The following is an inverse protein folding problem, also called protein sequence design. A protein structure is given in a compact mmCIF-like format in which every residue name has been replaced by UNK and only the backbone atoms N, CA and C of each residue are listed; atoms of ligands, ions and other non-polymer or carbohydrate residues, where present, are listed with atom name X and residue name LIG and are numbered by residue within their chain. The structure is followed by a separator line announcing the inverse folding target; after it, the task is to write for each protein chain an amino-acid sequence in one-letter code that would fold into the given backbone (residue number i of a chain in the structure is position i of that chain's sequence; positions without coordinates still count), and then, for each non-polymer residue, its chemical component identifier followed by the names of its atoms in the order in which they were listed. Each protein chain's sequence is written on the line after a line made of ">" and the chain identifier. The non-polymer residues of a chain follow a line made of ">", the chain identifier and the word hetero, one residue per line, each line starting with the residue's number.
data_IF_750009494159
#
_entry.id   IF_750009494159
#
_cell.length_a   1.000
_cell.length_b   1.000
_cell.length_c   1.000
_cell.angle_alpha   90.00
_cell.angle_beta   90.00
_cell.angle_gamma   90.00
#
_symmetry.space_group_name_H-M   'P 1'
#
loop_
_entity.id
_entity.type
_entity.pdbx_description
1 polymer ?
#
# COMPACT_ATOMS: atom_id res chain seq x y z
N UNK A 1 2.72 9.73 2.32
CA UNK A 1 3.30 11.00 2.31
C UNK A 1 4.58 10.78 1.02
N UNK A 2 5.89 10.44 1.92
CA UNK A 2 6.57 10.38 0.97
C UNK A 2 6.99 9.97 -0.56
N UNK A 3 6.07 9.13 -1.38
CA UNK A 3 5.52 9.14 -2.47
C UNK A 3 5.01 10.53 -2.93
N UNK A 4 3.95 10.63 -2.31
CA UNK A 4 3.47 12.44 -2.39
C UNK A 4 4.75 13.57 -2.65
N UNK A 5 5.59 13.47 -2.17
CA UNK A 5 6.37 14.49 -1.76
C UNK A 5 7.33 14.62 -2.98
N UNK A 6 7.35 13.21 -3.25
CA UNK A 6 8.24 12.79 -4.79
C UNK A 6 7.81 12.74 -5.73
N UNK A 7 6.34 13.10 -6.41
CA UNK A 7 5.38 12.85 -7.17
C UNK A 7 5.33 14.27 -7.67
N UNK A 8 5.64 15.38 -6.50
CA UNK A 8 5.58 16.80 -6.81
C UNK A 8 7.08 17.63 -7.26
N UNK A 9 8.08 16.54 -6.48
CA UNK A 9 9.40 17.07 -6.70
C UNK A 9 9.85 16.68 -8.35
N UNK A 10 9.33 15.38 -8.44
CA UNK A 10 9.77 15.27 -9.99
C UNK A 10 9.35 15.79 -11.42
N UNK A 11 8.04 16.46 -10.81
CA UNK A 11 7.36 17.17 -11.90
C UNK A 11 7.07 19.15 -11.68
N UNK A 12 7.93 19.49 -10.41
CA UNK A 12 7.88 20.83 -10.86
C UNK A 12 8.96 21.41 -10.75
N UNK A 13 9.44 22.38 -11.55
CA UNK A 13 10.17 23.12 -12.26
C UNK A 13 11.04 23.97 -11.33
N UNK A 14 10.49 24.26 -10.55
CA UNK A 14 11.39 24.57 -9.62
C UNK A 14 12.19 24.35 -8.14
N UNK A 15 13.28 24.31 -8.70
CA UNK A 15 14.75 24.19 -7.81
C UNK A 15 14.53 23.74 -6.40
N UNK A 16 13.64 24.78 -5.68
CA UNK A 16 13.46 24.88 -4.47
C UNK A 16 12.76 23.78 -3.88
N UNK A 17 11.17 23.47 -4.69
CA UNK A 17 10.38 22.85 -4.21
C UNK A 17 10.52 21.47 -4.87
N UNK A 18 11.77 20.97 -5.94
CA UNK A 18 12.20 19.78 -6.04
C UNK A 18 13.08 19.36 -4.56
N UNK A 19 14.11 20.27 -4.52
CA UNK A 19 14.85 19.79 -3.00
C UNK A 19 14.47 19.23 -1.88
N UNK A 20 12.99 20.39 -1.26
CA UNK A 20 12.62 20.20 -0.31
C UNK A 20 11.74 18.78 -0.66
N UNK A 21 10.85 18.75 -1.64
CA UNK A 21 10.37 17.48 -1.82
C UNK A 21 11.07 16.02 -1.66
N UNK A 22 12.04 16.18 -2.32
CA UNK A 22 13.33 15.15 -1.99
C UNK A 22 13.57 14.84 -0.30
N UNK A 23 13.72 15.83 -0.05
CA UNK A 23 14.22 15.81 1.44
C UNK A 23 13.19 15.42 2.23
N UNK A 24 11.73 16.02 2.52
CA UNK A 24 10.82 15.17 2.73
C UNK A 24 10.92 14.12 3.04
N UNK A 25 11.26 13.40 1.44
CA UNK A 25 10.66 11.64 0.92
C UNK A 25 11.54 11.40 1.53
N UNK A 26 13.08 11.27 1.70
CA UNK A 26 14.28 10.88 2.34
C UNK A 26 13.79 10.65 3.93
N UNK A 27 13.08 11.97 4.36
CA UNK A 27 13.37 11.85 6.13
C UNK A 27 12.18 11.22 6.62
N UNK A 28 10.86 10.72 5.66
CA UNK A 28 10.12 9.76 6.04
C UNK A 28 10.36 8.41 5.62
N UNK A 29 11.51 8.40 4.39
CA UNK A 29 11.90 7.20 4.34
C UNK A 29 12.70 6.68 5.37
N UNK A 30 13.44 7.52 6.03
CA UNK A 30 14.69 7.18 6.94
C UNK A 30 13.71 6.57 8.37
N UNK A 31 12.57 7.20 8.18
CA UNK A 31 11.22 6.76 9.45
C UNK A 31 11.23 5.09 9.02
N UNK A 32 10.79 5.13 7.79
CA UNK A 32 10.15 3.83 7.56
C UNK A 32 11.48 2.51 7.53
N UNK A 33 12.93 3.26 7.70
CA UNK A 33 14.03 2.26 7.81
C UNK A 33 14.33 2.11 9.40
N UNK A 34 14.33 2.78 10.11
CA UNK A 34 13.91 2.91 11.53
C UNK A 34 12.61 1.69 12.43
N UNK A 35 11.47 1.66 11.36
CA UNK A 35 10.83 0.76 12.08
C UNK A 35 10.87 -0.63 11.67
N UNK A 36 12.14 -0.66 11.31
CA UNK A 36 12.67 -2.60 10.65
C UNK A 36 11.63 -2.82 9.61
N UNK A 37 11.12 -2.81 9.59
CA UNK A 37 9.45 -3.27 8.61
C UNK A 37 9.80 -3.86 7.32
N UNK A 38 10.36 -4.64 7.07
CA UNK A 38 10.49 -5.45 5.73
C UNK A 38 9.17 -4.87 4.83
N UNK A 39 7.84 -4.84 5.25
CA UNK A 39 6.95 -4.84 4.50
C UNK A 39 6.53 -3.34 4.27
N UNK A 40 7.02 -2.58 4.73
CA UNK A 40 7.12 -0.67 4.25
C UNK A 40 8.02 -0.55 3.22
N UNK A 41 9.47 -1.75 3.27
CA UNK A 41 9.93 -1.45 2.24
C UNK A 41 9.71 -1.80 0.97
N UNK A 42 8.84 -2.97 0.91
CA UNK A 42 8.63 -3.37 0.13
C UNK A 42 7.52 -2.78 -1.05
N UNK A 43 6.69 -2.38 0.25
CA UNK A 43 5.19 -1.46 -0.31
C UNK A 43 5.67 0.16 -1.07
N UNK A 44 7.14 0.31 -0.09
CA UNK A 44 7.93 1.92 -1.03
C UNK A 44 8.46 1.52 -2.38
N UNK A 45 9.01 0.57 -2.35
CA UNK A 45 9.20 0.03 -3.84
C UNK A 45 8.34 -0.15 -5.37
N UNK A 46 7.11 -0.38 -4.36
CA UNK A 46 6.30 -0.61 -5.48
C UNK A 46 5.67 1.03 -5.79
N UNK A 47 5.93 1.99 -4.70
CA UNK A 47 5.54 3.50 -5.02
C UNK A 47 6.95 3.96 -5.59
N UNK A 48 7.93 3.71 -5.91
CA UNK A 48 8.97 4.09 -6.80
C UNK A 48 8.90 3.86 -8.18
N UNK A 49 8.26 2.45 -8.13
CA UNK A 49 7.71 1.69 -9.72
C UNK A 49 7.45 2.67 -10.15
N UNK A 50 5.63 2.78 -9.74
CA UNK A 50 4.77 3.78 -10.22
C UNK A 50 5.00 5.22 -10.57
N UNK A 51 6.25 5.49 -9.66
CA UNK A 51 6.92 7.03 -9.90
C UNK A 51 8.03 7.29 -11.59
N UNK A 52 8.24 5.80 -11.46
CA UNK A 52 9.32 6.04 -12.67
C UNK A 52 8.87 4.80 -13.79
N UNK A 53 7.99 4.48 -13.65
CA UNK A 53 7.19 4.06 -14.97
C UNK A 53 7.11 4.69 -16.39
N UNK A 54 7.72 4.30 -16.97
CA UNK A 54 8.09 5.09 -18.36
C UNK A 54 8.88 5.63 -18.63
N UNK A 55 9.64 5.92 -17.71
CA UNK A 55 10.00 7.49 -17.60
C UNK A 55 11.54 7.66 -18.82
N UNK A 56 12.53 6.58 -19.00
CA UNK A 56 13.09 6.43 -20.11
C UNK A 56 13.93 5.24 -19.81
N UNK A 57 15.29 4.88 -20.99
CA UNK A 57 16.01 3.40 -20.58
C UNK A 57 16.56 3.95 -18.86
N UNK A 58 17.29 5.06 -18.42
CA UNK A 58 18.15 5.20 -17.36
C UNK A 58 16.80 4.62 -15.81
N UNK A 59 15.48 4.78 -16.16
CA UNK A 59 14.51 4.86 -15.38
C UNK A 59 13.88 3.50 -15.19
N UNK A 60 13.96 2.57 -16.29
CA UNK A 60 13.69 1.38 -16.13
C UNK A 60 15.03 0.62 -15.55
N UNK A 61 17.02 1.23 -15.81
CA UNK A 61 17.78 0.97 -14.40
C UNK A 61 17.26 1.14 -13.44
N UNK A 62 16.88 1.84 -13.04
CA UNK A 62 16.36 2.76 -11.62
C UNK A 62 15.22 1.36 -11.28
N UNK A 63 14.22 1.30 -11.69
CA UNK A 63 13.46 0.47 -11.28
C UNK A 63 14.29 -1.18 -10.79
N UNK A 64 14.72 -1.75 -12.00
CA UNK A 64 15.49 -2.77 -11.36
C UNK A 64 16.20 -2.79 -10.66
N UNK A 65 16.95 -1.76 -10.29
CA UNK A 65 17.86 -1.16 -9.41
C UNK A 65 17.31 -1.17 -8.14
N UNK A 66 16.13 -0.63 -8.04
CA UNK A 66 15.10 -0.76 -6.78
C UNK A 66 15.03 -2.02 -6.42
N UNK A 67 14.14 -2.92 -7.15
CA UNK A 67 14.01 -4.09 -6.68
C UNK A 67 14.83 -5.05 -6.51
N UNK A 68 16.22 -4.77 -7.21
CA UNK A 68 16.98 -5.57 -6.73
C UNK A 68 18.03 -5.11 -5.14
N UNK A 69 17.58 -3.65 -4.91
CA UNK A 69 17.59 -3.20 -3.90
C UNK A 69 16.98 -3.54 -2.47
N UNK A 70 15.58 -3.65 -3.33
CA UNK A 70 14.48 -3.80 -2.32
C UNK A 70 14.09 -5.90 -2.11
N UNK A 71 14.69 -6.42 -2.73
CA UNK A 71 14.97 -8.01 -2.57
C UNK A 71 16.60 -8.23 -1.72
N UNK A 72 17.19 -7.47 -1.71
CA UNK A 72 18.71 -7.66 -1.21
C UNK A 72 18.64 -7.23 0.28
N UNK A 73 17.46 -6.02 0.71
CA UNK A 73 16.86 -5.16 1.97
C UNK A 73 16.29 -6.74 2.61
N UNK A 74 15.71 -7.19 1.69
CA UNK A 74 14.47 -8.68 2.40
C UNK A 74 15.76 -9.83 3.10
N UNK A 75 16.21 -10.08 2.01
CA UNK A 75 17.39 -11.31 2.31
C UNK A 75 17.96 -10.82 3.25
N UNK A 76 18.91 -9.67 3.44
CA UNK A 76 19.40 -9.26 4.49
C UNK A 76 19.53 -9.27 5.79
N UNK A 77 20.30 -10.70 6.68
CA UNK A 77 20.11 -10.91 8.33
C UNK A 77 20.27 -9.72 8.64
N UNK A 78 18.84 -9.58 9.67
CA UNK A 78 18.97 -7.97 10.66
C UNK A 78 19.73 -8.00 11.73
N UNK A 79 19.91 -7.17 12.06
CA UNK A 79 20.46 -7.55 13.36
C UNK A 79 19.56 -7.94 14.98
N UNK A 80 18.47 -8.17 14.25
CA UNK A 80 16.89 -8.90 14.62
C UNK A 80 17.05 -10.11 14.77
N UNK A 81 18.02 -10.94 13.78
CA UNK A 81 18.25 -12.30 13.72
C UNK A 81 18.79 -12.81 15.69
N UNK A 82 19.70 -11.91 15.51
CA UNK A 82 20.37 -12.61 17.24
C UNK A 82 18.85 -12.49 18.07
N UNK A 83 17.87 -11.92 17.74
CA UNK A 83 17.39 -11.43 18.64
C UNK A 83 15.62 -12.59 18.55
N UNK A 84 15.68 -12.61 17.30
CA UNK A 84 15.07 -14.13 16.30
C UNK A 84 15.64 -15.40 17.20
N UNK A 85 16.52 -15.86 17.45
CA UNK A 85 17.07 -16.82 18.22
C UNK A 85 16.94 -16.77 19.28
N UNK A 86 16.84 -15.96 20.17
CA UNK A 86 16.57 -15.87 21.93
C UNK A 86 15.38 -15.39 22.20
N UNK A 87 14.17 -15.27 20.84
CA UNK A 87 12.92 -15.05 20.93
C UNK A 87 12.28 -15.66 20.17
N UNK A 88 12.59 -17.02 19.35
CA UNK A 88 11.29 -17.76 19.26
C UNK A 88 10.30 -17.76 20.05
N UNK A 89 9.05 -17.32 20.51
CA UNK A 89 7.84 -17.94 19.12
C UNK A 89 7.13 -16.97 18.85
N UNK A 90 6.55 -15.77 19.29
CA UNK A 90 5.35 -15.26 20.01
C UNK A 90 4.79 -14.75 18.31
N UNK A 91 5.48 -13.47 18.09
CA UNK A 91 5.04 -12.95 17.14
C UNK A 91 4.45 -13.11 15.52
N UNK A 92 5.93 -13.98 15.08
CA UNK A 92 5.93 -14.63 13.79
C UNK A 92 4.29 -16.01 13.57
N UNK A 93 4.78 -16.40 14.70
CA UNK A 93 3.90 -17.79 14.91
C UNK A 93 2.44 -17.20 15.01
N UNK A 94 2.12 -16.01 16.14
CA UNK A 94 0.88 -15.63 16.30
C UNK A 94 0.31 -14.78 14.59
N UNK A 95 1.42 -14.41 13.45
CA UNK A 95 0.97 -13.90 12.44
C UNK A 95 0.40 -14.86 11.54
N UNK A 96 1.26 -16.43 11.05
CA UNK A 96 0.94 -17.29 10.88
C UNK A 96 -0.51 -18.41 11.48
N UNK A 97 -0.60 -18.05 12.57
CA UNK A 97 -2.12 -18.83 13.57
C UNK A 97 -3.43 -17.78 12.62
N UNK A 98 -3.13 -16.62 12.70
CA UNK A 98 -4.01 -15.57 12.16
C UNK A 98 -4.15 -15.55 10.44
N UNK A 99 -3.33 -15.92 9.81
CA UNK A 99 -3.60 -16.41 8.62
C UNK A 99 -3.82 -17.24 8.02
N UNK A 100 -3.65 -18.63 8.41
CA UNK A 100 -4.60 -19.85 8.71
C UNK A 100 -5.92 -19.88 9.50
N UNK A 101 -6.22 -18.91 10.40
CA UNK A 101 -7.22 -18.22 10.88
C UNK A 101 -8.32 -18.27 9.87
N UNK A 102 -8.07 -17.15 9.52
CA UNK A 102 -8.37 -16.49 8.29
C UNK A 102 -8.61 -17.03 7.11
N UNK A 103 -7.86 -17.58 6.50
CA UNK A 103 -7.94 -18.67 4.98
C UNK A 103 -8.97 -19.77 5.52
N UNK A 104 -8.94 -20.60 6.96
CA UNK A 104 -9.82 -21.56 7.56
C UNK A 104 -11.89 -20.84 7.25
N UNK A 105 -11.44 -19.85 7.88
CA UNK A 105 -12.94 -19.07 8.04
C UNK A 105 -13.63 -18.72 6.74
N UNK A 106 -12.65 -17.62 5.56
CA UNK A 106 -12.86 -18.15 4.34
C UNK A 106 -13.32 -18.58 3.42
N UNK A 107 -12.72 -19.94 3.59
CA UNK A 107 -12.81 -21.41 2.62
C UNK A 107 -14.05 -21.98 3.51
N UNK A 108 -14.87 -21.92 4.27
CA UNK A 108 -16.01 -22.11 5.08
C UNK A 108 -16.98 -21.18 4.77
N UNK A 109 -16.96 -20.28 3.55
CA UNK A 109 -17.73 -19.40 3.46
C UNK A 109 -17.20 -18.33 2.59
N UNK A 110 -16.95 -18.83 0.81
CA UNK A 110 -16.00 -18.19 0.34
C UNK A 110 -17.02 -17.47 -0.65
N UNK A 111 -18.08 -17.57 -1.07
CA UNK A 111 -18.71 -16.68 -1.79
C UNK A 111 -19.18 -15.13 -1.11
N UNK A 112 -19.86 -15.58 -0.28
CA UNK A 112 -20.47 -13.79 0.87
C UNK A 112 -19.84 -13.94 2.12
N UNK A 113 -18.91 -14.44 2.45
CA UNK A 113 -18.21 -14.43 3.98
C UNK A 113 -19.60 -14.57 4.93
N UNK A 114 -19.02 -14.12 6.01
CA UNK A 114 -19.82 -14.42 7.23
C UNK A 114 -20.49 -13.22 7.78
N UNK A 115 -20.52 -11.92 7.09
CA UNK A 115 -20.96 -10.68 7.14
C UNK A 115 -19.89 -9.76 7.63
N UNK A 116 -20.20 -8.41 7.32
CA UNK A 116 -19.63 -7.36 8.37
C UNK A 116 -19.46 -7.76 9.77
N UNK A 117 -17.87 -7.21 10.11
CA UNK A 117 -17.83 -7.52 11.52
C UNK A 117 -16.91 -8.76 11.79
N UNK A 118 -17.14 -9.87 11.44
CA UNK A 118 -17.70 -11.39 11.39
C UNK A 118 -15.96 -11.92 11.49
N UNK A 119 -15.18 -10.86 10.88
CA UNK A 119 -13.82 -11.71 10.51
C UNK A 119 -12.80 -11.91 11.45
N UNK A 120 -13.26 -11.43 12.70
CA UNK A 120 -12.11 -11.31 13.44
C UNK A 120 -12.16 -12.67 14.72
N UNK A 121 -13.32 -13.77 14.83
CA UNK A 121 -13.70 -14.63 16.01
C UNK A 121 -13.46 -15.87 15.06
N UNK A 122 -13.14 -16.08 14.48
CA UNK A 122 -12.86 -17.39 13.73
C UNK A 122 -11.14 -18.74 14.07
N UNK A 123 -11.49 -19.42 14.68
CA UNK A 123 -10.62 -20.27 15.53
C UNK A 123 -10.65 -21.94 14.33
N UNK A 124 -9.24 -21.97 13.65
CA UNK A 124 -9.72 -23.73 12.88
C UNK A 124 -10.07 -24.64 14.40
N UNK A 125 -11.23 -25.22 13.40
CA UNK A 125 -11.93 -27.22 14.56
C UNK A 125 -12.70 -26.30 15.40
N UNK A 126 -12.49 -24.89 15.36
CA UNK A 126 -13.61 -24.64 16.65
C UNK A 126 -14.54 -23.51 16.11
N UNK A 127 -14.18 -22.88 15.07
CA UNK A 127 -15.44 -21.87 14.52
C UNK A 127 -15.17 -20.53 14.69
N UNK A 128 -16.73 -19.89 14.82
CA UNK A 128 -16.68 -18.56 15.05
C UNK A 128 -16.93 -18.64 16.79
N UNK A 129 -15.59 -18.13 17.32
CA UNK A 129 -15.65 -17.93 18.98
C UNK A 129 -16.14 -16.24 19.01
N UNK A 130 -17.41 -15.74 20.35
CA UNK A 130 -17.51 -14.77 20.63
C UNK A 130 -16.73 -13.73 21.62
N UNK A 131 -15.60 -12.86 20.73
CA UNK A 131 -14.37 -12.41 21.38
C UNK A 131 -15.02 -11.37 21.57
N UNK A 132 -14.65 -10.74 22.77
CA UNK A 132 -14.53 -9.13 23.04
C UNK A 132 -13.12 -8.00 22.72
N UNK A 133 -12.27 -8.95 22.71
CA UNK A 133 -11.37 -8.03 21.89
C UNK A 133 -11.03 -8.12 20.25
N UNK A 134 -10.70 -6.99 19.81
CA UNK A 134 -10.82 -7.53 18.04
C UNK A 134 -8.95 -7.76 17.84
N UNK A 135 -8.91 -9.02 17.20
CA UNK A 135 -7.97 -9.60 16.56
C UNK A 135 -7.81 -9.39 15.15
N UNK A 136 -7.33 -8.50 14.63
CA UNK A 136 -7.41 -8.22 12.79
C UNK A 136 -6.30 -9.52 12.27
N UNK A 137 -6.47 -9.93 11.26
CA UNK A 137 -5.60 -10.90 10.35
C UNK A 137 -4.51 -10.41 9.92
N UNK A 138 -3.22 -9.40 10.11
CA UNK A 138 -2.75 -8.43 9.27
C UNK A 138 -2.60 -8.94 7.99
N UNK A 139 -3.66 -8.94 7.09
CA UNK A 139 -3.81 -9.33 5.97
C UNK A 139 -5.55 -8.43 5.57
N UNK A 140 -5.36 -7.37 5.32
CA UNK A 140 -7.15 -6.19 5.25
C UNK A 140 -7.40 -7.12 4.27
N UNK A 141 -6.55 -7.64 3.35
CA UNK A 141 -7.83 -8.13 1.98
C UNK A 141 -8.50 -9.47 2.50
N UNK A 142 -7.95 -10.58 3.28
CA UNK A 142 -8.35 -11.88 3.89
C UNK A 142 -9.25 -11.32 5.18
N UNK A 143 -8.74 -10.15 5.91
CA UNK A 143 -10.31 -9.70 6.39
C UNK A 143 -11.69 -9.15 5.87
N UNK A 144 -11.36 -8.69 4.53
CA UNK A 144 -12.30 -8.52 3.76
C UNK A 144 -12.94 -9.59 3.41
N UNK A 145 -12.26 -10.65 2.75
CA UNK A 145 -12.44 -11.86 2.25
C UNK A 145 -13.43 -13.05 3.14
N UNK A 146 -13.28 -13.07 4.52
CA UNK A 146 -13.82 -13.24 5.38
C UNK A 146 -15.09 -12.74 5.71
N UNK A 147 -15.13 -11.62 5.93
CA UNK A 147 -16.64 -10.56 5.55
C UNK A 147 -17.48 -10.93 4.54
N UNK A 148 -16.58 -11.02 3.22
CA UNK A 148 -17.74 -10.44 2.15
C UNK A 148 -18.00 -11.24 0.95
N UNK A 149 -16.90 -12.54 1.40
CA UNK A 149 -16.65 -13.50 0.57
C UNK A 149 -15.38 -12.72 -0.94
N UNK A 150 -16.08 -13.82 -1.67
CA UNK A 150 -15.54 -13.30 -3.44
C UNK A 150 -15.39 -12.06 -3.84
N UNK A 151 -17.08 -12.25 -3.80
CA UNK A 151 -18.10 -10.98 -4.73
C UNK A 151 -17.49 -9.68 -3.86
N UNK A 152 -17.14 -9.14 -2.43
CA UNK A 152 -16.70 -8.23 -1.90
C UNK A 152 -15.40 -7.81 -2.20
N UNK A 153 -14.74 -8.92 -2.00
CA UNK A 153 -13.43 -8.89 -2.75
C UNK A 153 -13.18 -8.24 -3.86
N UNK A 154 -13.94 -9.21 -4.51
CA UNK A 154 -13.57 -8.99 -6.24
C UNK A 154 -14.09 -7.32 -6.91
N UNK A 155 -15.22 -6.96 -5.86
CA UNK A 155 -15.41 -5.48 -6.17
C UNK A 155 -14.54 -4.76 -5.69
N UNK A 156 -14.47 -4.90 -4.63
CA UNK A 156 -13.17 -4.02 -4.23
C UNK A 156 -11.36 -3.84 -5.09
N UNK A 157 -10.93 -5.06 -5.10
CA UNK A 157 -10.22 -4.88 -6.49
C UNK A 157 -10.54 -4.39 -7.72
N UNK A 158 -12.01 -4.33 -8.24
CA UNK A 158 -12.10 -3.96 -8.99
C UNK A 158 -12.22 -2.99 -8.99
N UNK A 159 -12.53 -2.18 -7.56
CA UNK A 159 -12.55 -0.61 -8.03
C UNK A 159 -10.85 -0.16 -7.94
N UNK A 160 -9.91 -0.82 -7.11
CA UNK A 160 -8.83 -0.09 -7.38
C UNK A 160 -7.60 -0.49 -8.60
N UNK A 161 -8.47 -1.41 -9.20
CA UNK A 161 -8.13 -1.72 -10.75
C UNK A 161 -8.34 -0.43 -11.39
N UNK A 162 -9.49 -0.27 -11.40
CA UNK A 162 -10.08 0.96 -11.72
C UNK A 162 -9.78 2.69 -11.49
N UNK A 163 -9.37 2.65 -10.56
CA UNK A 163 -8.61 3.81 -10.37
C UNK A 163 -6.94 3.81 -10.31
N UNK A 164 -6.40 2.73 -10.79
CA UNK A 164 -4.98 2.70 -10.76
C UNK A 164 -5.03 3.35 -12.88
N UNK A 165 -6.07 2.40 -13.44
CA UNK A 165 -6.16 2.22 -15.06
C UNK A 165 -6.55 3.80 -15.22
N UNK A 166 -7.26 4.70 -14.63
CA UNK A 166 -7.71 5.93 -15.32
C UNK A 166 -6.55 6.99 -14.43
N UNK A 167 -6.34 6.71 -13.53
CA UNK A 167 -4.91 7.67 -13.02
C UNK A 167 -3.69 7.36 -13.80
N UNK A 168 -3.23 6.29 -14.75
CA UNK A 168 -2.33 5.73 -15.56
C UNK A 168 -2.79 6.31 -16.20
N UNK A 169 -3.61 6.04 -17.16
CA UNK A 169 -4.20 6.05 -18.40
C UNK A 169 -4.37 8.13 -18.70
N UNK A 170 -4.78 9.13 -17.49
CA UNK A 170 -5.06 10.46 -17.72
C UNK A 170 -3.53 10.61 -17.58
N UNK A 171 -2.56 10.23 -16.53
CA UNK A 171 -1.01 10.73 -16.49
C UNK A 171 -0.18 10.52 -18.12
N UNK A 172 -0.44 9.36 -18.66
CA UNK A 172 -0.37 9.41 -20.33
C UNK A 172 -0.12 10.83 -21.06
N UNK A 173 -0.92 11.41 -20.71
CA UNK A 173 -1.48 12.56 -21.64
C UNK A 173 -1.02 14.45 -20.63
N UNK A 174 -1.14 13.56 -19.61
CA UNK A 174 -1.20 15.22 -18.77
C UNK A 174 0.00 15.24 -17.46
N UNK A 175 0.94 14.24 -17.66
CA UNK A 175 1.92 13.98 -16.68
C UNK A 175 2.91 15.57 -16.49
N UNK A 176 3.49 16.53 -17.42
CA UNK A 176 3.63 17.61 -18.27
C UNK A 176 2.59 18.97 -17.32
N UNK A 177 1.44 18.70 -16.88
CA UNK A 177 0.70 19.66 -16.43
C UNK A 177 1.26 19.73 -15.40
N UNK A 178 0.61 21.54 -14.43
CA UNK A 178 0.55 22.19 -12.73
C UNK A 178 0.12 20.55 -12.18
N UNK A 179 -0.54 19.95 -12.75
CA UNK A 179 -1.67 19.09 -11.64
C UNK A 179 -0.56 17.65 -12.03
N UNK A 180 0.08 17.42 -12.98
CA UNK A 180 0.35 15.58 -12.80
C UNK A 180 1.62 15.80 -11.33
N UNK A 181 2.18 16.19 -11.26
CA UNK A 181 2.40 15.70 -10.02
C UNK A 181 1.67 15.28 -8.90
N UNK A 182 1.10 16.24 -8.61
CA UNK A 182 -0.40 15.19 -7.80
C UNK A 182 -0.78 14.33 -8.03
N UNK A 183 -1.40 14.41 -9.15
CA UNK A 183 -1.95 12.75 -9.42
C UNK A 183 -0.80 11.56 -9.44
N UNK A 184 0.35 11.57 -9.98
CA UNK A 184 1.40 10.72 -9.83
C UNK A 184 1.50 10.55 -8.23
N UNK A 185 2.14 11.25 -7.73
CA UNK A 185 2.73 11.25 -5.84
C UNK A 185 1.15 10.43 -5.55
N UNK A 186 0.13 10.75 -6.11
CA UNK A 186 -1.44 10.75 -5.14
C UNK A 186 -1.55 8.85 -5.27
N UNK A 187 -1.28 9.11 -6.83
CA UNK A 187 -1.25 7.16 -7.56
C UNK A 187 -0.02 6.10 -6.46
N UNK A 188 0.99 6.90 -6.33
CA UNK A 188 2.14 6.51 -5.93
C UNK A 188 1.80 5.85 -4.59
N UNK A 189 1.65 7.04 -3.80
CA UNK A 189 1.01 6.82 -2.08
C UNK A 189 0.01 5.83 -2.17
N UNK A 190 -1.14 5.92 -2.75
CA UNK A 190 -2.27 4.86 -2.76
C UNK A 190 -1.89 3.55 -2.83
N UNK A 191 -1.05 3.16 -4.06
CA UNK A 191 -0.84 2.08 -4.19
C UNK A 191 0.54 1.42 -3.50
N UNK A 192 1.47 2.24 -2.61
CA UNK A 192 2.27 2.26 -1.05
C UNK A 192 1.01 1.13 -0.07
N UNK A 193 -0.24 2.04 0.27
CA UNK A 193 -1.10 1.69 1.45
C UNK A 193 -1.66 0.44 1.05
N UNK A 194 -2.04 0.34 -0.49
CA UNK A 194 -2.47 -1.17 -0.55
C UNK A 194 -1.39 -2.32 -1.20
N UNK A 195 -0.54 -2.33 -1.25
CA UNK A 195 0.89 -2.93 -0.79
C UNK A 195 1.04 -3.22 0.52
N UNK A 196 0.86 -2.15 1.39
CA UNK A 196 0.97 -2.42 2.98
C UNK A 196 0.06 -3.21 3.47
N UNK A 197 -0.87 -3.31 2.66
CA UNK A 197 -2.20 -3.91 3.11
C UNK A 197 -2.32 -5.41 3.56
N UNK A 198 -0.94 -5.88 2.26
CA UNK A 198 -1.39 -7.34 2.05
C UNK A 198 -0.79 -7.64 3.46
N UNK A 199 0.34 -7.21 4.14
CA UNK A 199 1.17 -7.31 5.41
C UNK A 199 0.61 -6.99 6.66
N UNK A 200 -0.14 -6.02 6.66
CA UNK A 200 -0.69 -5.18 7.90
C UNK A 200 -1.94 -4.46 7.86
N UNK A 201 -2.91 -4.49 8.67
CA UNK A 201 -3.90 -3.65 9.10
C UNK A 201 -3.93 -2.02 8.92
N UNK A 202 -4.01 -1.42 7.48
CA UNK A 202 -3.37 -0.62 7.49
C UNK A 202 -5.08 0.59 6.77
N UNK A 203 -5.46 -0.11 5.76
CA UNK A 203 -6.93 0.43 5.34
C UNK A 203 -7.89 0.76 5.93
N UNK A 204 -8.34 -0.02 7.18
CA UNK A 204 -9.61 0.30 8.19
C UNK A 204 -9.42 0.65 9.55
N UNK A 205 -7.69 1.19 9.62
CA UNK A 205 -7.42 1.52 10.98
C UNK A 205 -7.48 3.00 10.59
N UNK A 206 -8.69 3.32 11.86
CA UNK A 206 -9.03 5.02 12.11
C UNK A 206 -7.65 5.78 11.77
N UNK A 207 -6.24 5.51 12.21
CA UNK A 207 -5.24 6.37 12.65
C UNK A 207 -4.54 6.62 10.95
N UNK A 208 -5.03 5.90 10.11
CA UNK A 208 -3.88 5.38 8.74
C UNK A 208 -5.25 5.52 7.64
N UNK A 209 -6.43 5.05 7.64
CA UNK A 209 -7.41 5.03 6.50
C UNK A 209 -8.12 6.05 6.23
N UNK A 210 -7.67 7.35 7.23
CA UNK A 210 -8.27 8.69 6.76
C UNK A 210 -7.29 8.98 5.53
N UNK A 211 -5.97 8.83 5.26
CA UNK A 211 -5.28 8.94 4.11
C UNK A 211 -5.29 8.25 2.88
N UNK A 212 -6.36 7.03 3.04
CA UNK A 212 -6.78 6.86 1.60
C UNK A 212 -7.77 7.86 1.24
N UNK A 213 -8.71 8.23 2.03
CA UNK A 213 -9.37 8.88 1.38
C UNK A 213 -9.26 10.24 1.12
N UNK A 214 -7.59 10.73 1.25
CA UNK A 214 -7.03 11.89 0.97
C UNK A 214 -6.46 11.84 -0.04
N UNK A 215 -5.72 10.94 -0.41
CA UNK A 215 -4.61 10.50 -1.57
C UNK A 215 -6.13 10.17 -2.81
N UNK A 216 -6.81 9.74 -2.59
CA UNK A 216 -7.87 9.41 -4.19
C UNK A 216 -8.60 10.74 -4.14
N UNK A 217 -8.67 11.79 -3.15
CA UNK A 217 -9.65 13.24 -3.13
C UNK A 217 -8.46 14.12 -3.82
N UNK A 218 -7.68 14.03 -3.49
CA UNK A 218 -6.51 14.69 -4.17
C UNK A 218 -6.09 14.25 -5.43
N UNK A 219 -5.99 12.78 -5.87
CA UNK A 219 -6.29 12.27 -7.53
C UNK A 219 -7.09 12.63 -8.26
N UNK A 220 -8.53 12.74 -7.84
CA UNK A 220 -9.79 13.06 -8.44
C UNK A 220 -9.48 14.09 -8.70
N UNK A 221 -9.47 15.28 -7.68
CA UNK A 221 -9.35 16.61 -7.82
C UNK A 221 -8.28 17.33 -9.03
N UNK A 222 -7.51 16.83 -9.05
CA UNK A 222 -6.09 17.23 -9.64
C UNK A 222 -6.19 16.50 -10.95
N UNK A 223 -6.78 15.57 -11.31
CA UNK A 223 -7.39 15.14 -12.27
C UNK A 223 -8.21 15.91 -13.48
N UNK A 224 -9.43 16.41 -12.76
CA UNK A 224 -10.65 17.41 -13.60
C UNK A 224 -9.86 18.18 -13.20
N UNK A 225 -9.24 19.20 -12.77
CA UNK A 225 -8.42 20.31 -12.99
C UNK A 225 -7.33 20.26 -14.20
N UNK A 226 -6.80 19.55 -14.52
CA UNK A 226 -5.71 18.61 -15.43
C UNK A 226 -6.32 18.79 -16.49
N UNK A 227 -7.49 18.12 -16.51
CA UNK A 227 -8.12 17.93 -17.82
C UNK A 227 -8.79 19.55 -17.85
N UNK A 228 -9.62 20.28 -17.26
CA UNK A 228 -10.28 21.33 -18.13
C UNK A 228 -8.74 22.27 -18.86
N UNK A 229 -8.20 22.42 -18.12
CA UNK A 229 -6.85 23.13 -18.91
C UNK A 229 -6.43 22.36 -20.41
N UNK A 230 -6.74 21.38 -20.80
CA UNK A 230 -6.11 20.78 -22.02
C UNK A 230 -7.78 20.94 -23.21
N UNK A 231 -8.78 21.63 -22.65
CA UNK A 231 -10.37 21.83 -23.56
C UNK A 231 -10.06 23.29 -23.66
N UNK A 232 -9.18 24.23 -23.45
CA UNK A 232 -8.73 25.67 -23.83
C UNK A 232 -8.03 25.57 -24.44
#
# INVERSE_FOLDING_TARGET
>A
FSMFALGIALHDERHVIRGAGVLVAVWLFLGAIASVSRSVWIAFGFGLLILFLGRSRRGILLQIAILAAVLLLVLLPNPVTHRVLQLSDSSTQKRFFYLESGWAAWKARPLLGWGWGRAFSYVPGIGLLPTGWIPWYHNDYLNLAVQTGLVGLGLYLAFWVQVVRQAHGWLRRHVGTETGGYVHGSLAALVVLLVAAIFEHVLWRPDIGGLVGWFLGILVVAMRIGSSYSEV
#
